data_IF_696964165065
#
_entry.id   IF_696964165065
#
_cell.length_a   1.000
_cell.length_b   1.000
_cell.length_c   1.000
_cell.angle_alpha   90.00
_cell.angle_beta   90.00
_cell.angle_gamma   90.00
#
_symmetry.space_group_name_H-M   'P 1'
#
loop_
_entity.id
_entity.type
_entity.pdbx_description
1 polymer ?
#
# COMPACT_ATOMS: atom_id res chain seq x y z
N UNK A 1 -20.27 -6.36 170.37
CA UNK A 1 -20.49 -5.35 169.32
C UNK A 1 -20.35 -4.79 169.07
N UNK A 2 -19.10 -3.62 169.72
CA UNK A 2 -18.22 -3.04 169.10
C UNK A 2 -17.18 -3.32 167.82
N UNK A 3 -17.44 -4.36 167.62
CA UNK A 3 -15.94 -4.81 166.42
C UNK A 3 -17.08 -4.46 165.18
N UNK A 4 -18.39 -5.16 165.65
CA UNK A 4 -19.37 -5.33 164.34
C UNK A 4 -19.45 -3.47 163.51
N UNK A 5 -19.45 -3.09 164.33
CA UNK A 5 -19.96 -1.61 164.13
C UNK A 5 -18.87 -1.08 163.81
N UNK A 6 -17.65 -0.94 163.99
CA UNK A 6 -15.80 -0.52 163.13
C UNK A 6 -16.17 -1.11 161.77
N UNK A 7 -16.61 -2.49 161.70
CA UNK A 7 -16.00 -3.21 160.35
C UNK A 7 -17.03 -2.73 159.36
N UNK A 8 -18.64 -2.22 159.71
CA UNK A 8 -19.31 -1.91 159.00
C UNK A 8 -19.43 -0.20 158.50
N UNK A 9 -18.41 0.70 159.80
CA UNK A 9 -17.96 1.75 159.24
C UNK A 9 -16.82 1.83 157.94
N UNK A 10 -15.73 0.48 158.29
CA UNK A 10 -15.10 0.23 157.15
C UNK A 10 -15.58 0.33 155.67
N UNK A 11 -16.69 -0.54 155.81
CA UNK A 11 -17.60 -1.44 154.34
C UNK A 11 -17.78 -0.07 154.21
N UNK A 12 -18.60 0.87 154.94
CA UNK A 12 -19.46 1.37 154.21
C UNK A 12 -18.67 2.81 153.66
N UNK A 13 -17.05 3.24 154.16
CA UNK A 13 -16.68 4.06 153.54
C UNK A 13 -15.58 3.45 152.40
N UNK A 14 -15.42 2.33 152.47
CA UNK A 14 -14.91 1.48 151.02
C UNK A 14 -16.08 1.42 149.66
N UNK A 15 -17.00 1.59 149.97
CA UNK A 15 -18.21 1.58 149.38
C UNK A 15 -18.57 2.85 148.69
N UNK A 16 -18.26 3.57 149.57
CA UNK A 16 -18.12 5.13 149.51
C UNK A 16 -17.02 5.86 148.53
N UNK A 17 -15.75 5.33 148.59
CA UNK A 17 -15.17 5.34 147.95
C UNK A 17 -15.20 4.65 146.40
N UNK A 18 -15.47 3.27 146.21
CA UNK A 18 -16.10 2.47 145.40
C UNK A 18 -16.78 3.11 144.59
N UNK A 19 -18.27 3.96 145.08
CA UNK A 19 -19.18 4.39 144.52
C UNK A 19 -18.35 6.18 143.88
N UNK A 20 -17.40 6.89 143.80
CA UNK A 20 -16.88 7.80 143.59
C UNK A 20 -16.09 7.37 142.62
N UNK A 21 -15.20 6.21 142.73
CA UNK A 21 -14.50 5.56 141.58
C UNK A 21 -15.21 4.97 140.42
N UNK A 22 -16.23 4.55 140.70
CA UNK A 22 -17.13 4.15 139.01
C UNK A 22 -17.67 5.28 138.83
N UNK A 23 -18.38 6.54 139.87
CA UNK A 23 -18.81 7.58 139.15
C UNK A 23 -17.75 8.65 138.40
N UNK A 24 -16.79 8.59 138.26
CA UNK A 24 -15.47 8.74 138.08
C UNK A 24 -15.46 8.23 136.49
N UNK A 25 -15.17 7.11 136.84
CA UNK A 25 -15.49 5.81 135.56
C UNK A 25 -16.60 6.28 134.42
N UNK A 26 -17.95 6.61 134.97
CA UNK A 26 -19.19 6.73 134.27
C UNK A 26 -18.99 8.21 133.36
N UNK A 27 -18.43 9.11 134.37
CA UNK A 27 -18.50 10.14 133.27
C UNK A 27 -17.27 10.04 132.47
N UNK A 28 -16.45 9.09 132.73
CA UNK A 28 -14.93 9.30 131.78
C UNK A 28 -15.77 8.45 130.61
N UNK A 29 -16.76 7.43 130.70
CA UNK A 29 -17.34 6.50 130.21
C UNK A 29 -18.76 7.65 128.94
N UNK A 30 -19.34 8.97 129.33
CA UNK A 30 -20.18 9.53 129.03
C UNK A 30 -19.29 10.80 128.08
N UNK A 31 -18.50 10.68 128.14
CA UNK A 31 -17.54 12.09 127.38
C UNK A 31 -17.17 11.30 126.61
N UNK A 32 -16.65 9.73 126.62
CA UNK A 32 -15.99 9.06 126.04
C UNK A 32 -17.25 8.40 124.30
N UNK A 33 -18.54 8.73 124.92
CA UNK A 33 -19.44 8.04 124.06
C UNK A 33 -19.87 9.58 123.38
N UNK A 34 -20.22 10.93 123.90
CA UNK A 34 -20.12 11.76 123.20
C UNK A 34 -18.89 12.25 122.09
N UNK A 35 -17.89 12.08 122.61
CA UNK A 35 -16.52 12.14 121.72
C UNK A 35 -17.15 10.55 120.50
N UNK A 36 -17.45 9.31 120.51
CA UNK A 36 -17.53 8.94 119.57
C UNK A 36 -18.89 9.42 118.75
N UNK A 37 -19.87 9.39 119.39
CA UNK A 37 -21.00 9.85 118.50
C UNK A 37 -20.62 10.90 117.59
N UNK A 38 -19.60 12.23 117.97
CA UNK A 38 -19.18 13.33 116.97
C UNK A 38 -18.38 12.68 116.03
N UNK A 39 -17.80 11.47 116.02
CA UNK A 39 -16.54 11.14 115.12
C UNK A 39 -17.36 10.41 114.14
N UNK A 40 -18.68 9.24 114.25
CA UNK A 40 -19.50 8.51 114.20
C UNK A 40 -20.25 9.58 112.61
N UNK A 41 -20.99 11.04 113.41
CA UNK A 41 -21.41 11.86 112.69
C UNK A 41 -20.20 12.32 111.61
N UNK A 42 -19.32 12.73 111.71
CA UNK A 42 -18.10 13.47 110.81
C UNK A 42 -18.04 12.25 109.65
N UNK A 43 -17.90 10.84 110.50
CA UNK A 43 -17.36 10.07 109.05
C UNK A 43 -18.33 9.68 108.27
N UNK A 44 -19.66 10.36 108.77
CA UNK A 44 -21.36 9.85 108.02
C UNK A 44 -21.46 10.72 107.24
N UNK A 45 -20.91 12.22 107.45
CA UNK A 45 -20.69 12.99 106.28
C UNK A 45 -19.90 12.72 105.15
N UNK A 46 -18.44 12.41 106.04
CA UNK A 46 -17.47 12.45 104.89
C UNK A 46 -17.68 10.99 103.80
N UNK A 47 -18.55 10.24 104.35
CA UNK A 47 -19.06 9.64 103.46
C UNK A 47 -20.09 9.47 102.56
N UNK A 48 -20.76 10.68 102.85
CA UNK A 48 -22.09 11.19 101.86
C UNK A 48 -21.66 12.08 100.81
N UNK A 49 -20.41 12.76 101.10
CA UNK A 49 -19.65 13.97 100.27
C UNK A 49 -18.70 13.01 99.23
N UNK A 50 -18.16 11.99 100.00
CA UNK A 50 -17.50 10.62 98.76
C UNK A 50 -18.46 9.88 98.07
N UNK A 51 -19.61 9.79 98.35
CA UNK A 51 -20.69 9.12 97.11
C UNK A 51 -21.31 10.39 96.69
N UNK A 52 -21.13 11.14 96.86
CA UNK A 52 -21.93 12.53 95.71
C UNK A 52 -20.65 12.47 94.35
N UNK A 53 -19.18 12.97 95.06
CA UNK A 53 -18.55 12.90 94.37
C UNK A 53 -18.09 11.97 93.75
N UNK A 54 -18.69 10.94 94.07
CA UNK A 54 -18.35 9.68 93.33
C UNK A 54 -19.39 9.12 91.99
N UNK A 55 -20.73 9.60 92.46
CA UNK A 55 -21.82 9.68 91.47
C UNK A 55 -21.59 10.93 90.46
N UNK A 56 -20.99 12.05 90.86
CA UNK A 56 -20.69 12.85 89.66
C UNK A 56 -19.55 12.65 88.49
N UNK A 57 -18.33 11.80 89.65
CA UNK A 57 -16.97 11.38 88.57
C UNK A 57 -17.85 10.31 87.93
N UNK A 58 -18.57 9.36 88.18
CA UNK A 58 -19.13 8.17 87.03
C UNK A 58 -19.83 8.77 86.21
N UNK A 59 -21.15 9.80 86.37
CA UNK A 59 -22.12 10.15 85.56
C UNK A 59 -21.31 10.76 84.42
N UNK A 60 -19.90 12.03 84.84
CA UNK A 60 -19.21 12.98 83.61
C UNK A 60 -18.61 11.52 82.37
N UNK A 61 -18.01 10.75 83.68
CA UNK A 61 -17.17 9.44 82.32
C UNK A 61 -17.95 9.07 82.07
N UNK A 62 -19.26 8.49 82.34
CA UNK A 62 -20.21 7.96 81.52
C UNK A 62 -20.84 8.68 79.99
N UNK A 63 -20.74 10.29 80.55
CA UNK A 63 -21.59 11.09 79.53
C UNK A 63 -19.97 10.97 78.12
N UNK A 64 -18.91 11.00 78.58
CA UNK A 64 -18.02 11.34 78.29
C UNK A 64 -17.55 10.31 77.16
N UNK A 65 -17.97 8.75 77.57
CA UNK A 65 -17.77 7.72 76.67
C UNK A 65 -18.64 7.55 76.10
N UNK A 66 -20.03 8.13 76.31
CA UNK A 66 -21.17 7.80 75.42
C UNK A 66 -20.89 8.70 74.33
N UNK A 67 -20.28 10.08 74.40
CA UNK A 67 -20.25 11.02 73.44
C UNK A 67 -18.88 10.37 72.70
N UNK A 68 -17.86 9.56 72.64
CA UNK A 68 -16.99 9.38 72.05
C UNK A 68 -17.12 7.76 71.35
N UNK A 69 -17.74 7.20 72.03
CA UNK A 69 -18.78 6.08 71.55
C UNK A 69 -19.73 6.81 70.09
N UNK A 70 -20.22 7.17 70.42
CA UNK A 70 -21.34 8.19 68.72
C UNK A 70 -20.33 8.80 67.84
N UNK A 71 -19.48 9.34 68.27
CA UNK A 71 -18.40 10.28 67.41
C UNK A 71 -17.24 8.77 66.53
N UNK A 72 -17.15 7.36 67.65
CA UNK A 72 -16.38 6.57 66.75
C UNK A 72 -17.66 5.75 65.98
N UNK A 73 -19.14 5.33 66.12
CA UNK A 73 -19.65 5.06 65.28
C UNK A 73 -19.93 5.60 63.62
N UNK A 74 -19.77 7.29 64.09
CA UNK A 74 -19.82 8.42 62.87
C UNK A 74 -18.68 7.89 61.95
N UNK A 75 -17.33 7.68 62.44
CA UNK A 75 -16.72 7.68 62.00
C UNK A 75 -16.54 6.55 61.18
N UNK A 76 -16.63 5.48 62.05
CA UNK A 76 -16.78 3.57 61.17
C UNK A 76 -17.96 4.01 60.06
N UNK A 77 -19.35 4.82 59.72
CA UNK A 77 -20.04 4.77 58.93
C UNK A 77 -19.46 5.42 57.86
N UNK A 78 -18.34 6.34 57.68
CA UNK A 78 -18.01 7.22 56.92
C UNK A 78 -16.73 6.35 56.26
N UNK A 79 -16.39 6.24 57.19
CA UNK A 79 -15.00 4.91 56.27
C UNK A 79 -15.80 3.86 55.68
N UNK A 80 -17.10 3.15 56.18
CA UNK A 80 -17.50 1.72 55.43
C UNK A 80 -18.02 2.63 54.11
N UNK A 81 -18.58 3.50 54.08
CA UNK A 81 -18.81 4.15 52.61
C UNK A 81 -18.23 4.68 51.98
N UNK A 82 -16.83 5.28 52.23
CA UNK A 82 -15.89 5.26 51.27
C UNK A 82 -14.73 4.22 51.21
N UNK A 83 -14.63 2.63 51.69
CA UNK A 83 -14.87 1.45 51.58
C UNK A 83 -15.43 0.91 50.75
N UNK A 84 -16.62 1.05 50.00
CA UNK A 84 -17.87 0.71 49.45
C UNK A 84 -17.54 1.47 47.99
N UNK A 85 -17.32 2.64 48.02
CA UNK A 85 -17.13 3.62 46.65
C UNK A 85 -15.65 3.09 46.19
N UNK A 86 -14.57 2.68 46.68
CA UNK A 86 -13.16 2.57 45.78
C UNK A 86 -13.47 0.72 45.82
N UNK A 87 -14.27 0.54 46.58
CA UNK A 87 -14.63 -1.33 45.86
C UNK A 87 -15.14 -1.30 44.75
N UNK A 88 -16.68 -0.01 44.21
CA UNK A 88 -16.93 -0.17 42.98
C UNK A 88 -15.88 0.09 41.55
N UNK A 89 -14.56 1.73 42.53
CA UNK A 89 -14.04 2.18 41.59
C UNK A 89 -13.00 0.87 40.98
N UNK A 90 -12.62 0.09 41.75
CA UNK A 90 -12.23 -0.76 41.56
C UNK A 90 -12.23 -2.20 40.17
N UNK A 91 -13.78 -2.36 40.93
CA UNK A 91 -14.02 -3.32 39.81
C UNK A 91 -14.37 -2.55 38.11
N UNK A 92 -14.84 -1.40 38.16
CA UNK A 92 -14.78 -0.90 36.77
C UNK A 92 -13.82 -1.13 36.79
N UNK A 93 -12.35 -0.25 37.01
CA UNK A 93 -11.16 -0.44 36.64
C UNK A 93 -10.95 -2.15 36.08
N UNK A 94 -11.39 -3.04 36.74
CA UNK A 94 -10.90 -4.16 36.16
C UNK A 94 -11.71 -4.46 35.05
N UNK A 95 -13.30 -4.25 35.29
CA UNK A 95 -14.08 -4.24 33.66
C UNK A 95 -13.24 -3.44 32.36
N UNK A 96 -12.65 -2.43 32.67
CA UNK A 96 -12.06 -1.75 31.53
C UNK A 96 -10.89 -1.88 31.06
N UNK A 97 -10.14 -2.61 32.04
CA UNK A 97 -9.02 -3.88 31.88
C UNK A 97 -9.03 -5.12 31.11
N UNK A 98 -10.07 -5.70 31.67
CA UNK A 98 -10.73 -6.50 30.81
C UNK A 98 -11.00 -6.68 29.06
N UNK A 99 -11.69 -5.14 28.63
CA UNK A 99 -11.81 -5.14 27.75
C UNK A 99 -10.91 -4.55 27.12
N UNK A 100 -9.52 -4.02 27.09
CA UNK A 100 -8.63 -3.45 26.60
C UNK A 100 -7.98 -4.48 26.49
N UNK A 101 -7.85 -5.60 27.20
CA UNK A 101 -6.89 -7.38 27.02
C UNK A 101 -7.83 -7.88 25.91
N UNK A 102 -9.17 -7.84 25.92
CA UNK A 102 -9.80 -8.22 24.07
C UNK A 102 -9.34 -7.30 23.43
N UNK A 103 -9.37 -6.35 23.16
CA UNK A 103 -8.98 -5.65 22.35
C UNK A 103 -7.39 -5.58 21.73
N UNK A 104 -6.61 -5.87 22.24
CA UNK A 104 -5.16 -6.25 22.12
C UNK A 104 -5.05 -7.49 21.58
N UNK A 105 -5.60 -8.68 22.36
CA UNK A 105 -5.55 -9.81 21.66
C UNK A 105 -6.32 -9.84 19.88
N UNK A 106 -7.22 -9.38 19.93
CA UNK A 106 -7.79 -8.84 18.23
C UNK A 106 -6.92 -8.04 17.59
N UNK A 107 -6.17 -7.23 18.07
CA UNK A 107 -5.10 -6.59 17.24
C UNK A 107 -3.69 -7.43 16.84
N UNK A 108 -3.95 -8.28 17.85
CA UNK A 108 -2.42 -8.99 17.68
C UNK A 108 -2.57 -10.26 16.44
N UNK A 109 -4.20 -10.42 16.51
CA UNK A 109 -4.57 -11.65 15.15
C UNK A 109 -4.24 -10.66 13.74
N UNK A 110 -4.86 -9.44 13.90
CA UNK A 110 -4.71 -8.74 12.57
C UNK A 110 -3.90 -8.72 12.54
N UNK A 111 -2.44 -8.37 13.02
CA UNK A 111 -1.64 -8.34 12.54
C UNK A 111 -0.34 -9.38 12.15
N UNK A 112 -0.60 -10.50 12.97
CA UNK A 112 -0.05 -12.00 12.08
C UNK A 112 -0.85 -12.12 10.98
N UNK A 113 -2.14 -11.94 10.55
CA UNK A 113 -3.31 -11.97 9.93
C UNK A 113 -2.60 -10.99 8.51
N UNK A 114 -1.97 -9.80 8.69
CA UNK A 114 -1.00 -8.85 7.56
C UNK A 114 -0.30 -9.38 7.19
N UNK A 115 0.82 -10.18 8.26
CA UNK A 115 2.37 -10.24 8.37
C UNK A 115 2.34 -11.27 7.07
N UNK A 116 1.07 -12.12 7.33
CA UNK A 116 1.30 -13.49 6.32
C UNK A 116 1.00 -13.36 4.93
N UNK A 117 -0.22 -12.39 5.02
CA UNK A 117 -0.60 -11.57 3.85
C UNK A 117 0.60 -10.90 2.66
N UNK A 118 1.17 -10.20 3.55
CA UNK A 118 2.46 -9.60 3.05
C UNK A 118 3.32 -10.44 2.44
N UNK A 119 4.17 -11.71 3.50
CA UNK A 119 4.60 -12.88 2.96
C UNK A 119 4.62 -13.45 1.45
N UNK A 120 2.92 -13.55 1.70
CA UNK A 120 2.26 -14.15 0.68
C UNK A 120 2.55 -13.33 -0.84
N UNK A 121 2.61 -11.68 -0.82
CA UNK A 121 2.53 -10.77 -2.20
C UNK A 121 3.91 -10.75 -2.13
N UNK A 122 4.93 -10.55 -1.23
CA UNK A 122 5.80 -10.55 -1.26
C UNK A 122 6.21 -11.65 -2.56
N UNK A 123 5.98 -13.15 -2.02
CA UNK A 123 6.60 -14.20 -3.31
C UNK A 123 5.84 -14.14 -4.45
N UNK A 124 4.54 -13.24 -4.75
CA UNK A 124 4.16 -12.82 -5.63
C UNK A 124 4.86 -12.00 -6.57
N UNK A 125 5.43 -10.97 -5.87
CA UNK A 125 5.93 -10.06 -6.68
C UNK A 125 7.26 -10.28 -7.36
N UNK A 126 7.93 -11.47 -6.55
CA UNK A 126 9.50 -11.94 -7.06
C UNK A 126 8.68 -12.78 -8.23
N UNK A 127 8.26 -13.41 -8.38
CA UNK A 127 7.43 -14.37 -9.04
C UNK A 127 7.06 -13.89 -10.91
N UNK A 128 6.26 -12.52 -10.26
CA UNK A 128 6.24 -11.34 -11.54
C UNK A 128 7.20 -11.43 -12.45
N UNK A 129 8.28 -10.70 -11.00
CA UNK A 129 9.65 -9.82 -11.92
C UNK A 129 9.93 -10.89 -12.51
N UNK A 130 10.24 -12.22 -12.09
CA UNK A 130 10.95 -13.46 -12.98
C UNK A 130 10.54 -13.17 -13.97
N UNK A 131 8.78 -13.62 -14.37
CA UNK A 131 8.40 -13.72 -15.46
C UNK A 131 8.45 -12.92 -16.55
N UNK A 132 8.20 -11.66 -16.21
CA UNK A 132 8.82 -10.46 -16.36
C UNK A 132 10.49 -9.82 -17.50
N UNK A 133 10.83 -10.27 -16.17
CA UNK A 133 11.98 -10.46 -16.91
C UNK A 133 12.69 -11.63 -18.05
N UNK A 134 11.96 -12.93 -18.41
CA UNK A 134 12.38 -13.91 -18.67
C UNK A 134 11.57 -12.79 -20.55
N UNK A 135 10.09 -12.32 -20.37
CA UNK A 135 9.80 -12.11 -21.88
C UNK A 135 10.55 -10.56 -22.04
N UNK A 136 11.02 -9.56 -21.13
CA UNK A 136 11.94 -8.67 -21.61
C UNK A 136 13.08 -9.17 -22.52
N UNK A 137 13.66 -10.28 -21.86
CA UNK A 137 14.78 -11.24 -22.73
C UNK A 137 14.55 -11.80 -23.74
N UNK A 138 12.97 -12.19 -23.92
CA UNK A 138 12.53 -12.90 -25.07
C UNK A 138 12.18 -11.56 -26.73
N UNK A 139 11.72 -10.42 -26.43
CA UNK A 139 11.21 -9.33 -27.04
C UNK A 139 12.62 -9.31 -27.75
N UNK A 140 13.32 -8.54 -27.03
CA UNK A 140 14.96 -8.48 -27.72
C UNK A 140 15.60 -9.22 -28.64
N UNK A 141 14.83 -10.49 -28.73
CA UNK A 141 15.63 -11.34 -30.12
C UNK A 141 14.68 -10.92 -30.83
N UNK A 142 13.44 -10.38 -31.28
CA UNK A 142 12.79 -10.29 -32.04
C UNK A 142 12.49 -8.59 -33.06
N UNK A 143 13.45 -7.79 -32.43
CA UNK A 143 13.79 -6.51 -33.10
C UNK A 143 13.17 -6.45 -34.76
N UNK A 144 12.64 -6.04 -35.24
CA UNK A 144 12.85 -5.58 -37.03
C UNK A 144 13.09 -4.61 -36.77
N UNK A 145 14.11 -4.04 -38.36
CA UNK A 145 14.11 -2.42 -37.61
C UNK A 145 13.95 -2.27 -39.43
N UNK A 146 12.93 -1.25 -39.88
CA UNK A 146 13.20 -0.54 -41.13
C UNK A 146 14.06 0.22 -41.08
N UNK A 147 14.32 -0.14 -42.49
CA UNK A 147 15.43 0.92 -42.69
C UNK A 147 15.15 1.86 -44.20
N UNK A 148 14.40 3.19 -43.93
CA UNK A 148 14.32 3.70 -45.27
C UNK A 148 15.48 4.11 -46.12
N UNK A 149 15.32 3.81 -47.44
CA UNK A 149 16.56 3.88 -48.47
C UNK A 149 15.78 4.35 -49.56
N UNK A 150 15.90 5.98 -49.72
CA UNK A 150 15.72 6.56 -50.92
C UNK A 150 16.50 6.00 -52.20
N UNK A 151 15.41 5.62 -53.82
CA UNK A 151 16.24 5.06 -54.67
C UNK A 151 15.81 6.21 -55.68
N UNK A 152 16.48 6.15 -56.93
CA UNK A 152 15.87 7.03 -58.05
C UNK A 152 16.16 6.31 -58.88
N UNK A 153 14.79 6.23 -59.94
CA UNK A 153 15.22 5.73 -61.30
C UNK A 153 16.08 6.79 -62.60
N UNK A 154 17.27 6.09 -62.94
CA UNK A 154 18.12 6.47 -63.32
C UNK A 154 18.74 6.31 -64.74
N UNK A 155 18.69 4.72 -65.21
CA UNK A 155 18.90 4.53 -66.34
C UNK A 155 17.77 3.41 -67.08
N UNK A 156 17.89 3.37 -68.43
CA UNK A 156 17.15 2.35 -69.32
C UNK A 156 17.55 1.75 -69.97
N UNK A 157 17.36 0.02 -69.86
CA UNK A 157 17.58 -1.17 -70.74
C UNK A 157 18.07 -1.07 -71.85
N UNK A 158 19.49 -0.66 -72.10
CA UNK A 158 19.27 -0.31 -73.51
C UNK A 158 18.98 -2.09 -74.88
N UNK A 159 18.49 -2.85 -74.40
CA UNK A 159 18.73 -4.12 -75.01
C UNK A 159 17.40 -4.40 -75.49
N UNK A 160 15.88 -3.37 -75.59
CA UNK A 160 14.96 -3.64 -75.99
C UNK A 160 14.67 -2.13 -76.48
N UNK A 161 15.73 -1.17 -77.17
CA UNK A 161 15.10 -0.04 -77.73
C UNK A 161 14.57 0.17 -78.65
N UNK A 162 13.53 1.39 -79.20
CA UNK A 162 12.58 1.34 -80.13
C UNK A 162 13.48 1.43 -81.30
N UNK A 163 14.28 1.57 -81.20
CA UNK A 163 15.21 1.72 -82.67
C UNK A 163 16.85 1.10 -82.80
N UNK A 164 17.48 1.01 -84.07
CA UNK A 164 19.19 0.59 -84.37
C UNK A 164 19.65 2.00 -83.48
N UNK A 165 19.18 2.84 -83.49
CA UNK A 165 19.17 4.20 -83.63
C UNK A 165 19.09 4.48 -81.84
N UNK A 166 18.85 3.77 -81.22
CA UNK A 166 19.23 4.01 -79.45
C UNK A 166 18.38 5.14 -78.81
N UNK A 167 17.43 5.51 -79.47
CA UNK A 167 16.59 7.17 -79.12
C UNK A 167 15.52 6.87 -78.08
N UNK A 168 16.07 6.15 -76.99
CA UNK A 168 15.55 6.29 -75.57
C UNK A 168 16.43 7.34 -74.77
N UNK A 169 16.26 7.93 -74.24
CA UNK A 169 17.22 9.31 -73.54
C UNK A 169 17.70 10.13 -74.20
N UNK A 170 17.14 10.35 -75.48
CA UNK A 170 17.64 11.11 -76.54
C UNK A 170 16.64 12.26 -76.38
N UNK A 171 17.27 13.56 -76.31
CA UNK A 171 16.30 15.27 -76.42
C UNK A 171 15.69 15.44 -77.53
N UNK A 172 14.86 14.41 -77.92
CA UNK A 172 13.49 14.22 -79.46
C UNK A 172 12.92 15.66 -79.04
N UNK A 173 13.02 16.69 -79.71
CA UNK A 173 12.26 18.12 -79.86
C UNK A 173 10.79 17.54 -80.41
N UNK A 174 10.79 16.73 -81.30
CA UNK A 174 9.30 16.19 -81.45
C UNK A 174 8.61 14.87 -81.10
N UNK A 175 9.72 14.41 -79.88
CA UNK A 175 8.83 13.63 -79.48
C UNK A 175 8.48 12.28 -80.52
N UNK A 176 9.17 11.70 -81.33
CA UNK A 176 9.26 11.05 -81.96
C UNK A 176 10.61 10.25 -82.81
N UNK A 177 11.08 9.03 -82.22
CA UNK A 177 12.53 8.94 -83.39
C UNK A 177 12.29 8.84 -84.32
N UNK A 178 13.52 8.98 -85.16
CA UNK A 178 13.36 8.85 -86.67
C UNK A 178 12.95 8.39 -87.31
N UNK A 179 12.05 7.17 -86.74
CA UNK A 179 11.06 5.75 -87.46
C UNK A 179 10.20 5.97 -86.97
N UNK A 180 9.54 7.42 -86.44
CA UNK A 180 8.23 7.26 -85.77
C UNK A 180 7.94 6.00 -84.52
N UNK A 181 8.63 5.59 -84.14
CA UNK A 181 8.18 4.92 -83.19
C UNK A 181 9.02 5.30 -81.89
N UNK A 182 7.50 5.27 -80.90
CA UNK A 182 7.63 6.09 -79.85
C UNK A 182 9.05 6.08 -78.91
N UNK A 183 9.31 6.96 -78.06
CA UNK A 183 10.22 7.91 -77.65
C UNK A 183 9.61 7.30 -76.01
N UNK A 184 10.99 7.58 -75.12
CA UNK A 184 10.85 7.41 -73.84
C UNK A 184 12.04 8.47 -73.26
N UNK A 185 11.39 9.20 -72.02
CA UNK A 185 12.33 10.19 -71.62
C UNK A 185 11.66 10.44 -69.77
N UNK A 186 13.33 9.79 -69.19
CA UNK A 186 13.81 9.95 -67.88
C UNK A 186 14.23 11.13 -67.62
N UNK A 187 12.76 12.01 -66.57
CA UNK A 187 13.52 13.62 -66.33
C UNK A 187 13.92 13.32 -64.73
N UNK A 188 14.48 14.36 -64.52
CA UNK A 188 15.41 14.57 -62.94
C UNK A 188 14.35 14.43 -62.25
N UNK A 189 13.60 14.44 -61.59
CA UNK A 189 12.08 14.06 -60.96
C UNK A 189 11.82 12.50 -60.79
N UNK A 190 11.99 12.14 -61.98
CA UNK A 190 11.86 10.25 -61.94
C UNK A 190 10.28 10.97 -62.62
N UNK A 191 9.76 11.66 -63.51
CA UNK A 191 8.72 11.37 -64.15
C UNK A 191 9.22 10.78 -65.76
N UNK A 192 8.60 10.01 -66.32
CA UNK A 192 9.10 9.30 -67.71
C UNK A 192 7.33 9.69 -68.02
N UNK A 193 8.03 10.25 -69.64
CA UNK A 193 6.78 10.67 -70.77
C UNK A 193 7.26 9.07 -71.64
N UNK A 194 5.91 8.84 -71.98
CA UNK A 194 6.04 7.51 -73.13
C UNK A 194 5.04 7.89 -74.53
N UNK A 195 5.32 7.93 -75.31
CA UNK A 195 4.59 8.57 -76.51
C UNK A 195 4.50 7.65 -77.19
N UNK A 196 2.89 6.76 -77.88
CA UNK A 196 2.48 5.63 -78.37
C UNK A 196 2.91 5.79 -80.28
N UNK A 197 3.37 4.73 -80.67
CA UNK A 197 4.12 4.76 -82.08
C UNK A 197 2.38 4.17 -82.50
N UNK A 198 2.41 5.76 -83.37
CA UNK A 198 0.75 4.94 -84.15
C UNK A 198 0.41 4.12 -84.82
N UNK A 199 2.01 2.97 -85.82
CA UNK A 199 1.69 1.38 -86.34
C UNK A 199 2.64 0.67 -85.90
N UNK A 200 2.94 0.47 -85.05
CA UNK A 200 4.33 -0.26 -84.12
C UNK A 200 4.33 -1.35 -83.39
N UNK A 201 4.56 -2.70 -82.80
CA UNK A 201 4.67 -2.85 -81.84
C UNK A 201 5.73 -2.55 -80.90
N UNK A 202 4.87 -2.34 -79.89
CA UNK A 202 5.09 -1.36 -78.68
C UNK A 202 6.27 -1.92 -77.71
N UNK A 203 7.10 -1.88 -77.33
CA UNK A 203 8.32 -2.49 -77.14
C UNK A 203 8.24 -2.17 -75.36
N UNK A 204 8.25 -3.34 -74.36
CA UNK A 204 8.76 -3.14 -73.17
C UNK A 204 9.75 -1.94 -73.01
N UNK A 205 9.92 -1.11 -71.63
CA UNK A 205 10.64 -0.29 -71.40
C UNK A 205 11.29 -0.40 -69.67
N UNK A 206 12.69 -0.81 -69.77
CA UNK A 206 13.05 -1.54 -68.63
C UNK A 206 13.99 -0.55 -67.78
N UNK A 207 13.50 0.06 -67.09
CA UNK A 207 13.66 1.10 -65.72
C UNK A 207 14.94 0.12 -64.73
N UNK A 208 16.07 0.83 -64.46
CA UNK A 208 16.84 0.52 -63.64
C UNK A 208 17.08 2.09 -62.77
N UNK A 209 16.92 1.12 -61.30
CA UNK A 209 17.04 1.89 -60.41
C UNK A 209 18.75 2.39 -60.18
N UNK A 210 18.95 3.36 -59.68
CA UNK A 210 20.21 3.91 -59.50
C UNK A 210 21.06 3.04 -58.65
N UNK A 211 20.57 2.40 -57.63
CA UNK A 211 20.88 1.31 -56.62
C UNK A 211 20.75 -0.16 -57.30
N UNK A 212 20.87 -0.59 -58.06
CA UNK A 212 20.29 -2.19 -58.62
C UNK A 212 20.35 -2.96 -56.94
N UNK A 213 19.46 -3.04 -56.65
CA UNK A 213 19.47 -3.97 -55.40
C UNK A 213 19.80 -5.48 -55.39
N UNK A 214 20.98 -5.11 -56.03
CA UNK A 214 22.05 -6.79 -56.47
C UNK A 214 22.86 -6.73 -55.55
N UNK A 215 22.85 -6.13 -54.24
CA UNK A 215 23.33 -6.05 -52.78
C UNK A 215 23.35 -8.17 -52.60
N UNK A 216 24.12 -8.68 -53.13
CA UNK A 216 24.36 -9.99 -52.65
C UNK A 216 23.94 -10.17 -51.01
N UNK A 217 23.33 -10.40 -50.46
CA UNK A 217 23.84 -10.79 -49.22
C UNK A 217 24.78 -11.82 -48.92
N UNK A 218 25.46 -11.49 -49.33
CA UNK A 218 27.39 -11.72 -49.34
C UNK A 218 27.82 -11.24 -47.72
N UNK A 219 27.31 -12.11 -47.02
CA UNK A 219 28.06 -11.77 -45.50
C UNK A 219 29.84 -12.18 -45.71
N UNK A 220 29.70 -10.39 -45.51
CA UNK A 220 31.12 -10.34 -45.42
C UNK A 220 31.64 -10.57 -43.98
N UNK A 221 33.02 -11.75 -44.05
CA UNK A 221 33.32 -12.39 -42.86
C UNK A 221 34.25 -11.52 -42.02
N UNK A 222 34.33 -10.18 -42.31
CA UNK A 222 35.26 -9.70 -41.23
C UNK A 222 34.22 -8.39 -40.76
N UNK A 223 33.10 -8.62 -40.65
CA UNK A 223 31.93 -8.07 -39.66
C UNK A 223 31.05 -9.52 -38.63
N UNK A 224 31.55 -9.64 -37.73
CA UNK A 224 30.49 -10.25 -37.04
C UNK A 224 29.47 -9.54 -36.80
N UNK A 225 27.97 -9.46 -37.62
CA UNK A 225 27.14 -8.79 -36.89
C UNK A 225 26.27 -9.68 -35.88
N UNK A 226 26.00 -9.93 -34.96
CA UNK A 226 25.39 -10.64 -34.29
C UNK A 226 23.97 -11.60 -34.97
N UNK A 227 24.89 -12.72 -34.84
CA UNK A 227 23.81 -14.12 -34.97
C UNK A 227 22.50 -14.19 -35.42
N UNK A 228 21.95 -13.01 -35.63
CA UNK A 228 20.71 -13.41 -35.02
C UNK A 228 19.84 -12.22 -36.15
N UNK A 229 20.21 -11.27 -37.25
CA UNK A 229 19.37 -10.65 -38.02
C UNK A 229 19.11 -11.07 -39.56
N UNK A 230 18.04 -11.88 -38.72
CA UNK A 230 17.33 -12.48 -40.19
C UNK A 230 16.72 -10.95 -40.87
N UNK A 231 17.54 -10.77 -41.95
CA UNK A 231 17.07 -9.54 -42.68
C UNK A 231 16.50 -9.99 -43.87
N UNK A 232 14.77 -9.74 -43.53
CA UNK A 232 13.96 -9.47 -44.71
C UNK A 232 13.98 -8.42 -45.44
N UNK A 233 14.61 -8.32 -46.77
CA UNK A 233 14.44 -7.23 -47.71
C UNK A 233 13.17 -7.16 -48.09
N UNK A 234 12.48 -5.75 -47.54
CA UNK A 234 11.18 -5.37 -48.67
C UNK A 234 11.65 -4.69 -49.73
N UNK A 235 11.50 -5.13 -50.68
CA UNK A 235 11.84 -3.66 -52.24
C UNK A 235 10.10 -3.00 -52.36
N UNK A 236 10.43 -1.94 -52.45
CA UNK A 236 9.39 -1.02 -52.65
C UNK A 236 9.18 0.23 -53.47
N UNK A 237 8.07 -0.03 -54.70
CA UNK A 237 8.26 0.86 -55.42
C UNK A 237 7.08 1.55 -56.01
N UNK A 238 6.80 3.01 -55.93
CA UNK A 238 5.52 3.20 -56.02
C UNK A 238 5.71 3.97 -57.81
N UNK A 239 4.81 3.90 -58.22
CA UNK A 239 4.27 4.16 -60.02
C UNK A 239 2.85 5.01 -59.73
N UNK A 240 3.20 6.35 -59.94
CA UNK A 240 1.95 7.36 -59.99
C UNK A 240 1.42 7.56 -61.60
N UNK A 241 0.23 7.22 -62.27
CA UNK A 241 -0.18 7.25 -63.83
C UNK A 241 -0.69 8.23 -63.54
N UNK A 242 -0.61 9.14 -65.00
CA UNK A 242 -1.18 10.37 -65.90
C UNK A 242 -1.71 10.04 -66.76
N UNK A 243 -2.87 10.36 -67.23
CA UNK A 243 -3.66 10.38 -68.55
C UNK A 243 -2.99 11.54 -69.40
N UNK A 244 -2.47 11.96 -70.48
CA UNK A 244 -2.08 12.69 -71.57
C UNK A 244 -3.09 12.42 -72.28
N UNK A 245 -4.36 13.35 -72.75
CA UNK A 245 -5.10 12.85 -74.06
C UNK A 245 -4.95 11.57 -74.35
N UNK A 246 -6.82 10.98 -74.02
CA UNK A 246 -7.49 10.09 -74.23
C UNK A 246 -7.40 9.21 -75.67
N UNK A 247 -6.23 8.77 -75.32
CA UNK A 247 -5.64 7.81 -75.82
C UNK A 247 -5.52 6.26 -75.18
N UNK A 248 -5.75 5.10 -76.06
CA UNK A 248 -5.75 3.82 -75.53
C UNK A 248 -4.16 4.19 -75.28
N UNK A 249 -4.04 3.78 -73.41
CA UNK A 249 -2.85 3.86 -72.70
C UNK A 249 -2.39 1.99 -72.10
N UNK A 250 -1.80 1.69 -72.47
CA UNK A 250 -1.15 0.37 -72.05
C UNK A 250 0.23 0.72 -71.50
N UNK A 251 -0.31 -0.01 -69.93
CA UNK A 251 1.01 -0.02 -69.28
C UNK A 251 1.10 -1.37 -68.40
N UNK A 252 2.28 -1.65 -68.13
CA UNK A 252 2.78 -2.75 -67.42
C UNK A 252 3.93 -2.21 -66.40
N UNK A 253 3.76 -2.81 -64.77
CA UNK A 253 4.48 -2.64 -63.82
C UNK A 253 4.94 -3.74 -63.56
N UNK A 254 5.75 -3.87 -62.58
CA UNK A 254 6.47 -4.78 -62.42
C UNK A 254 8.17 -5.44 -61.91
N UNK A 255 8.57 -5.98 -61.58
CA UNK A 255 9.79 -6.59 -61.32
C UNK A 255 10.36 -7.48 -62.58
N UNK A 256 11.52 -7.45 -63.14
CA UNK A 256 11.99 -8.17 -64.13
C UNK A 256 13.14 -9.28 -63.14
N UNK A 257 12.76 -9.73 -62.40
CA UNK A 257 13.64 -10.92 -61.67
C UNK A 257 13.69 -12.70 -62.05
N UNK A 258 14.76 -12.97 -62.47
CA UNK A 258 14.92 -14.62 -62.61
C UNK A 258 13.53 -15.48 -61.87
N UNK A 259 12.80 -15.88 -62.68
CA UNK A 259 11.88 -17.38 -62.16
C UNK A 259 10.28 -16.69 -61.42
N UNK A 260 10.23 -14.95 -61.21
CA UNK A 260 9.02 -14.57 -60.68
C UNK A 260 8.79 -13.04 -61.34
N UNK A 261 7.48 -13.29 -62.01
CA UNK A 261 7.06 -11.82 -62.97
C UNK A 261 5.90 -11.41 -61.66
N UNK A 262 6.09 -10.58 -60.96
CA UNK A 262 5.34 -9.83 -60.57
C UNK A 262 4.94 -8.81 -61.66
N UNK A 263 4.02 -8.61 -62.58
CA UNK A 263 3.65 -7.83 -63.21
C UNK A 263 2.10 -8.08 -62.89
N UNK A 264 2.03 -6.47 -63.22
CA UNK A 264 0.56 -5.50 -63.37
C UNK A 264 0.15 -5.08 -64.76
N UNK A 265 -0.68 -5.73 -65.48
CA UNK A 265 -0.85 -5.37 -66.96
C UNK A 265 -2.43 -4.72 -66.73
N UNK A 266 -2.57 -3.37 -67.81
CA UNK A 266 -3.55 -3.14 -68.39
C UNK A 266 -4.34 -3.46 -69.02
N UNK A 267 -3.69 -4.22 -70.00
CA UNK A 267 -4.07 -4.76 -71.22
C UNK A 267 -4.52 -6.54 -71.26
N UNK A 268 -5.35 -7.00 -72.07
CA UNK A 268 -6.09 -8.25 -71.65
C UNK A 268 -5.68 -9.13 -72.71
N UNK A 269 -4.12 -9.58 -72.90
CA UNK A 269 -3.70 -10.28 -73.95
C UNK A 269 -3.27 -11.61 -72.88
N UNK A 270 -3.00 -12.66 -73.64
CA UNK A 270 -2.89 -14.24 -73.04
C UNK A 270 -1.86 -14.43 -72.47
N UNK A 271 -0.88 -12.81 -72.25
CA UNK A 271 0.88 -12.90 -71.98
C UNK A 271 1.11 -13.11 -71.11
N UNK A 272 1.26 -15.05 -70.32
CA UNK A 272 1.24 -15.33 -69.40
C UNK A 272 0.76 -15.19 -67.78
N UNK A 273 0.59 -15.60 -66.58
CA UNK A 273 0.34 -15.02 -65.44
C UNK A 273 0.66 -13.63 -65.16
N UNK A 274 -0.35 -12.75 -65.67
CA UNK A 274 -0.06 -11.32 -65.08
C UNK A 274 -1.43 -10.91 -64.03
N UNK A 275 -1.05 -10.04 -63.51
CA UNK A 275 -2.36 -9.11 -62.82
C UNK A 275 -3.33 -8.14 -63.66
N UNK A 276 -4.39 -7.89 -63.40
CA UNK A 276 -5.31 -6.99 -64.52
C UNK A 276 -5.37 -5.60 -63.83
N UNK A 277 -5.36 -4.66 -64.35
CA UNK A 277 -5.85 -3.85 -63.35
C UNK A 277 -5.99 -2.50 -64.38
N UNK A 278 -6.90 -1.85 -63.92
CA UNK A 278 -7.43 -0.69 -64.38
C UNK A 278 -7.03 0.72 -63.66
N UNK A 279 -6.91 1.61 -64.70
CA UNK A 279 -6.34 2.70 -63.91
C UNK A 279 -7.05 4.06 -64.18
N UNK A 280 -6.91 5.20 -63.48
CA UNK A 280 -7.56 6.51 -63.77
C UNK A 280 -6.51 7.79 -63.30
N UNK A 281 -6.20 8.84 -63.91
CA UNK A 281 -5.81 9.77 -63.73
C UNK A 281 -5.19 10.32 -62.69
N UNK A 282 -4.18 10.01 -61.91
CA UNK A 282 -3.72 10.03 -60.54
C UNK A 282 -3.27 9.16 -60.13
N UNK A 283 -3.52 7.71 -60.22
CA UNK A 283 -3.59 6.42 -59.69
C UNK A 283 -2.56 6.10 -59.29
N UNK A 284 -1.90 5.68 -57.75
CA UNK A 284 -0.71 5.19 -57.27
C UNK A 284 -0.73 4.11 -57.33
N UNK A 285 0.27 2.92 -58.19
CA UNK A 285 0.57 1.71 -57.45
C UNK A 285 1.50 1.18 -56.81
N UNK A 286 1.36 0.82 -56.01
CA UNK A 286 2.96 0.26 -55.14
C UNK A 286 3.15 -1.45 -55.47
N UNK A 287 4.30 -1.43 -55.76
CA UNK A 287 4.94 -3.14 -55.90
C UNK A 287 5.93 -3.15 -55.51
N UNK A 288 6.11 -4.60 -54.25
CA UNK A 288 6.90 -4.50 -53.40
C UNK A 288 7.04 -6.24 -53.35
N UNK A 289 8.61 -6.62 -53.09
CA UNK A 289 9.04 -8.41 -53.28
C UNK A 289 9.33 -7.95 -51.58
N UNK A 290 8.97 -9.15 -51.11
CA UNK A 290 9.43 -9.17 -49.48
C UNK A 290 10.00 -10.38 -50.15
N UNK A 291 12.06 -10.38 -49.77
CA UNK A 291 12.52 -11.80 -49.70
C UNK A 291 12.36 -12.51 -48.13
N UNK A 292 12.21 -13.49 -48.39
CA UNK A 292 12.40 -14.63 -47.27
C UNK A 292 14.08 -14.82 -47.33
N UNK A 293 13.95 -14.54 -45.64
CA UNK A 293 15.69 -15.59 -45.70
C UNK A 293 15.51 -16.87 -46.38
N UNK A 294 16.90 -16.84 -46.92
CA UNK A 294 17.48 -18.05 -47.42
C UNK A 294 17.47 -18.55 -46.25
N UNK A 295 16.45 -20.15 -46.04
CA UNK A 295 16.86 -21.11 -45.07
C UNK A 295 18.09 -21.83 -45.95
N UNK A 296 19.52 -21.18 -45.34
CA UNK A 296 20.50 -22.14 -45.24
C UNK A 296 20.86 -23.27 -44.41
#
# INVERSE_FOLDING_TARGET
MIKKEEENKLNLIKIEEECKELNKKLKNSENLIYQLRQEIGGINLEKSELEDELHDALTVDKYETEKNNEELLKQIKELNLEKTNVLVENNNLLIEIREKDEKISSLELQVKTSESTINSLNVKIAELTAEWDKLNKEDDKQRVVFVKRTNKMNSVQNQNSCCKSKCINSNLSGGFCKNENGYVNVHENGLIKYINAWMGENKWIFLNGQHPYTKALSYRPYFKAPSYSNNYCLFYFEVKMRDEFGAFCYAGIGFDVQDTNIFLCNYNYTWGSHQVFTWVDGDVFGCGIVFPQKMI
#
